data_IF_968690499984
#
_entry.id   IF_968690499984
#
_cell.length_a   1.000
_cell.length_b   1.000
_cell.length_c   1.000
_cell.angle_alpha   90.00
_cell.angle_beta   90.00
_cell.angle_gamma   90.00
#
_symmetry.space_group_name_H-M   'P 1'
#
loop_
_entity.id
_entity.type
_entity.pdbx_description
1 polymer ?
#
# COMPACT_ATOMS: atom_id res chain seq x y z
N UNK A 1 5.71 19.04 27.30
CA UNK A 1 6.06 17.85 26.16
C UNK A 1 5.13 16.89 26.07
N UNK A 2 4.43 15.95 27.20
CA UNK A 2 3.54 15.18 26.93
C UNK A 2 1.85 15.31 26.55
N UNK A 3 1.42 16.77 27.30
CA UNK A 3 0.24 17.27 27.52
C UNK A 3 0.46 18.04 25.59
N UNK A 4 1.28 18.12 25.44
CA UNK A 4 1.64 19.02 23.96
C UNK A 4 1.29 17.77 22.85
N UNK A 5 1.66 16.82 23.35
CA UNK A 5 1.62 15.14 22.34
C UNK A 5 0.36 14.69 22.42
N UNK A 6 -0.34 14.87 23.67
CA UNK A 6 -1.76 14.39 23.68
C UNK A 6 -2.88 15.75 22.83
N UNK A 7 -2.60 16.79 22.90
CA UNK A 7 -3.03 17.94 22.34
C UNK A 7 -2.93 18.17 20.64
N UNK A 8 -1.78 17.60 20.19
CA UNK A 8 -1.23 17.53 19.07
C UNK A 8 -1.50 16.65 17.76
N UNK A 9 -2.30 15.34 18.91
CA UNK A 9 -2.76 14.02 18.13
C UNK A 9 -3.44 13.76 17.18
N UNK A 10 -3.52 13.13 15.89
CA UNK A 10 -4.13 13.46 14.68
C UNK A 10 -6.09 13.51 15.21
N UNK A 11 -6.62 14.34 14.64
CA UNK A 11 -8.01 14.79 14.91
C UNK A 11 -9.04 13.49 14.11
N UNK A 12 -8.19 12.81 13.12
CA UNK A 12 -8.98 11.27 12.83
C UNK A 12 -8.68 9.90 13.78
N UNK A 13 -8.48 10.00 14.92
CA UNK A 13 -8.72 9.23 15.67
C UNK A 13 -9.38 9.66 16.52
N UNK A 14 -9.55 11.19 17.58
CA UNK A 14 -10.43 11.61 17.94
C UNK A 14 -11.85 11.61 16.65
N UNK A 15 -13.47 11.41 16.78
CA UNK A 15 -14.68 11.77 16.90
C UNK A 15 -14.92 13.42 16.87
N UNK A 16 -13.83 13.84 17.80
CA UNK A 16 -13.84 15.61 17.54
C UNK A 16 -12.90 15.81 18.25
N UNK A 17 -12.20 17.28 17.57
CA UNK A 17 -11.27 17.89 17.85
C UNK A 17 -10.91 18.19 19.37
N UNK A 18 -9.83 18.02 19.98
CA UNK A 18 -9.78 18.05 21.50
C UNK A 18 -9.71 19.64 21.66
N UNK A 19 -9.38 20.93 20.94
CA UNK A 19 -9.37 22.13 21.15
C UNK A 19 -9.58 23.50 20.05
N UNK A 20 -10.01 24.28 19.90
CA UNK A 20 -9.25 25.16 18.64
C UNK A 20 -8.13 24.92 17.69
N UNK A 21 -8.57 25.42 16.71
CA UNK A 21 -6.97 24.99 15.34
C UNK A 21 -6.01 25.83 16.30
N UNK A 22 -6.01 27.00 16.67
CA UNK A 22 -4.84 27.70 17.35
C UNK A 22 -4.44 27.09 18.55
N UNK A 23 -5.33 26.47 19.33
CA UNK A 23 -5.12 25.61 20.15
C UNK A 23 -3.60 24.78 19.67
N UNK A 24 -4.21 23.82 18.93
CA UNK A 24 -3.18 22.77 18.12
C UNK A 24 -2.01 23.40 17.57
N UNK A 25 -1.87 24.63 16.88
CA UNK A 25 -1.15 25.08 16.20
C UNK A 25 0.34 25.78 17.50
N UNK A 26 -0.31 26.72 18.31
CA UNK A 26 0.01 26.86 19.29
C UNK A 26 1.15 25.65 20.05
N UNK A 27 0.42 24.66 20.05
CA UNK A 27 0.45 23.27 20.87
C UNK A 27 1.74 22.72 19.82
N UNK A 28 1.89 22.51 18.66
CA UNK A 28 2.60 22.29 17.64
C UNK A 28 4.29 23.21 18.17
N UNK A 29 4.03 24.58 17.99
CA UNK A 29 4.93 25.06 17.75
C UNK A 29 5.60 25.01 19.15
N UNK A 30 5.21 24.99 20.39
CA UNK A 30 5.91 24.50 21.07
C UNK A 30 6.34 23.42 21.76
N UNK A 31 5.75 22.26 20.75
CA UNK A 31 6.72 20.67 20.56
C UNK A 31 7.70 20.99 20.21
N UNK A 32 7.68 21.66 19.36
CA UNK A 32 8.90 21.50 18.09
C UNK A 32 10.20 22.48 19.18
N UNK A 33 9.70 23.50 19.45
CA UNK A 33 10.38 23.58 20.50
C UNK A 33 11.11 23.13 21.83
N UNK A 34 10.60 22.57 22.43
CA UNK A 34 10.82 21.74 23.42
C UNK A 34 11.67 20.63 23.12
N UNK A 35 11.15 19.59 21.53
CA UNK A 35 12.17 18.93 21.24
C UNK A 35 13.74 19.20 20.70
N UNK A 36 13.35 20.62 20.33
CA UNK A 36 14.65 20.65 19.62
C UNK A 36 15.88 21.61 21.46
N UNK A 37 15.37 21.54 21.87
CA UNK A 37 16.11 22.37 23.12
C UNK A 37 16.12 21.13 24.21
N UNK A 38 15.48 20.14 24.64
CA UNK A 38 15.85 18.98 25.47
C UNK A 38 16.45 17.81 24.71
N UNK A 39 18.01 18.34 25.23
CA UNK A 39 19.33 16.77 24.83
C UNK A 39 19.41 16.84 26.06
N UNK A 40 19.28 15.07 25.96
CA UNK A 40 19.31 14.92 27.89
C UNK A 40 18.24 13.79 28.55
N UNK A 41 17.92 13.64 29.81
CA UNK A 41 17.71 12.55 30.84
C UNK A 41 16.04 12.49 30.09
N UNK A 42 15.40 13.54 30.13
CA UNK A 42 14.09 13.66 29.05
C UNK A 42 13.39 12.55 29.25
N UNK A 43 13.80 11.43 28.23
CA UNK A 43 13.32 10.13 27.63
C UNK A 43 12.66 9.63 29.21
N UNK A 44 13.56 9.43 30.13
CA UNK A 44 13.64 8.33 31.13
C UNK A 44 12.43 8.80 32.07
N UNK A 45 11.92 9.81 32.31
CA UNK A 45 10.79 10.46 32.70
C UNK A 45 9.40 10.58 32.21
N UNK A 46 9.48 10.65 30.92
CA UNK A 46 8.36 10.46 29.80
C UNK A 46 8.41 8.75 29.66
N UNK A 47 9.42 7.71 29.61
CA UNK A 47 9.02 6.64 29.88
C UNK A 47 8.52 6.42 31.08
N UNK A 48 8.83 6.51 32.19
CA UNK A 48 8.30 5.88 33.08
C UNK A 48 6.76 6.61 33.19
N UNK A 49 6.38 7.81 32.81
CA UNK A 49 4.97 8.04 32.47
C UNK A 49 4.11 7.67 32.05
N UNK A 50 4.78 7.32 30.75
CA UNK A 50 4.16 6.32 29.76
C UNK A 50 3.78 4.86 30.11
N UNK A 51 4.80 4.56 31.19
CA UNK A 51 4.76 2.90 32.03
C UNK A 51 3.59 2.88 33.05
N UNK A 52 3.55 3.96 33.56
CA UNK A 52 2.77 3.79 34.65
C UNK A 52 1.24 3.97 33.82
N UNK A 53 0.93 4.84 32.56
CA UNK A 53 -0.05 5.14 32.27
C UNK A 53 -0.85 4.13 31.53
N UNK A 54 0.24 3.65 30.25
CA UNK A 54 -0.32 2.41 29.15
C UNK A 54 0.25 0.66 29.60
N UNK A 55 -0.48 0.96 30.97
CA UNK A 55 0.03 -0.82 31.53
C UNK A 55 -1.10 -1.33 30.73
N UNK A 56 -1.33 -2.76 30.37
CA UNK A 56 -2.16 -3.27 30.04
C UNK A 56 -3.80 -3.61 30.52
N UNK A 57 -3.70 -3.44 32.12
CA UNK A 57 -5.25 -3.27 32.85
C UNK A 57 -5.52 -1.52 32.85
N UNK A 58 -4.73 -0.63 32.60
CA UNK A 58 -4.97 0.96 32.84
C UNK A 58 -5.19 1.98 31.33
N UNK A 59 -4.57 1.20 29.91
CA UNK A 59 -3.87 2.16 28.65
C UNK A 59 -5.74 2.68 28.43
N UNK A 60 -6.63 1.83 28.82
CA UNK A 60 -7.95 2.33 28.43
C UNK A 60 -8.65 3.55 28.83
N UNK A 61 -7.85 3.74 30.35
CA UNK A 61 -8.49 4.72 31.00
C UNK A 61 -7.90 6.28 31.23
N UNK A 62 -6.70 5.79 29.90
CA UNK A 62 -5.74 7.20 29.51
C UNK A 62 -5.77 7.28 28.04
N UNK A 63 -6.51 6.98 27.28
CA UNK A 63 -6.53 6.89 26.05
C UNK A 63 -5.75 7.94 25.35
N UNK A 64 -6.39 9.20 25.87
CA UNK A 64 -5.14 10.65 25.73
C UNK A 64 -3.66 10.32 25.41
N UNK A 65 -3.10 9.35 26.62
CA UNK A 65 -2.07 9.18 26.84
C UNK A 65 -1.28 8.48 25.50
N UNK A 66 -2.40 7.31 25.08
CA UNK A 66 -2.66 6.17 24.17
C UNK A 66 -1.67 7.33 22.71
N UNK A 67 -2.65 7.82 22.47
CA UNK A 67 -2.95 9.22 21.49
C UNK A 67 -1.26 9.74 21.61
N UNK A 68 -1.12 10.43 22.23
CA UNK A 68 0.13 11.46 23.18
C UNK A 68 1.75 10.19 23.25
N UNK A 69 1.80 9.05 23.07
CA UNK A 69 2.47 8.03 22.84
C UNK A 69 2.96 8.26 21.56
N UNK A 70 2.24 7.80 20.60
CA UNK A 70 2.51 7.50 19.39
C UNK A 70 3.01 8.99 18.66
N UNK A 71 2.89 10.11 18.74
CA UNK A 71 2.74 11.67 18.33
C UNK A 71 4.37 11.83 19.17
N UNK A 72 4.76 11.55 20.11
CA UNK A 72 5.92 11.25 21.16
C UNK A 72 6.99 10.30 20.39
N UNK A 73 6.33 9.07 19.58
CA UNK A 73 7.23 8.49 18.95
C UNK A 73 8.05 9.12 17.63
N UNK A 74 6.79 9.48 17.45
CA UNK A 74 7.16 9.89 15.86
C UNK A 74 8.00 11.22 15.77
N UNK A 75 8.08 12.04 16.86
CA UNK A 75 8.30 13.74 16.89
C UNK A 75 9.80 13.11 17.47
N UNK A 76 9.74 12.31 18.09
CA UNK A 76 11.45 12.10 19.23
C UNK A 76 12.42 11.35 18.05
N UNK A 77 11.94 10.52 17.24
CA UNK A 77 12.43 9.69 16.73
C UNK A 77 12.06 9.93 14.71
N UNK A 78 11.74 11.26 15.14
CA UNK A 78 11.65 11.81 13.44
C UNK A 78 13.24 11.97 12.82
N UNK A 79 14.16 11.86 13.24
CA UNK A 79 15.86 11.92 12.53
C UNK A 79 16.33 11.09 12.54
N UNK A 80 17.59 11.08 12.97
CA UNK A 80 18.83 10.26 13.36
C UNK A 80 18.75 9.46 14.85
N UNK A 81 17.97 9.48 15.37
CA UNK A 81 17.93 9.13 16.97
C UNK A 81 17.32 8.14 16.67
N UNK A 82 17.99 6.80 16.96
CA UNK A 82 16.88 5.25 17.07
C UNK A 82 16.28 5.36 18.39
N UNK A 83 15.14 4.72 18.57
CA UNK A 83 14.45 3.63 19.18
C UNK A 83 15.68 2.88 20.39
N UNK A 84 16.20 2.72 21.86
CA UNK A 84 16.87 2.10 22.18
C UNK A 84 16.04 0.93 22.55
N UNK A 85 16.23 -0.59 22.44
CA UNK A 85 15.76 -1.50 22.74
C UNK A 85 15.16 -1.73 23.85
N UNK A 86 15.10 -1.02 25.21
CA UNK A 86 13.95 -1.00 26.57
C UNK A 86 12.85 0.02 25.60
N UNK A 87 12.70 1.13 24.98
CA UNK A 87 11.65 1.39 23.98
C UNK A 87 10.94 0.75 23.19
N UNK A 88 11.89 -0.06 22.72
CA UNK A 88 10.98 -0.80 21.44
C UNK A 88 10.53 -2.19 22.28
N UNK A 89 10.62 -2.37 23.13
CA UNK A 89 9.93 -3.50 23.84
C UNK A 89 9.00 -3.24 24.91
N UNK A 90 9.03 -1.74 25.18
CA UNK A 90 7.78 -1.08 25.52
C UNK A 90 6.63 -0.71 24.45
N UNK A 91 6.61 -0.46 23.42
CA UNK A 91 6.37 -0.02 22.09
C UNK A 91 5.75 -0.82 22.09
N UNK A 92 6.22 -2.17 21.82
CA UNK A 92 5.95 -3.06 21.34
C UNK A 92 4.62 -3.93 22.26
N UNK A 93 4.73 -3.75 23.63
CA UNK A 93 4.05 -4.33 24.75
C UNK A 93 2.63 -2.90 24.29
N UNK A 94 2.82 -2.06 24.39
CA UNK A 94 1.98 -1.22 24.41
C UNK A 94 1.10 -0.72 22.81
N UNK A 95 1.45 -1.47 21.71
CA UNK A 95 1.07 -1.76 20.35
C UNK A 95 0.28 -2.87 20.39
N UNK A 96 0.91 -4.00 20.90
CA UNK A 96 -0.19 -5.48 21.15
C UNK A 96 -1.37 -5.21 22.27
N UNK A 97 -1.33 -4.26 23.37
CA UNK A 97 -2.99 -3.73 23.92
C UNK A 97 -3.58 -3.11 22.99
N UNK A 98 -3.53 -1.79 22.91
CA UNK A 98 -4.24 -1.03 21.71
C UNK A 98 -4.71 -2.12 21.10
N UNK A 99 -4.18 -2.70 20.19
CA UNK A 99 -4.48 -3.76 18.80
C UNK A 99 -4.94 -4.52 19.61
N UNK A 100 -5.12 -5.36 20.08
CA UNK A 100 -5.99 -6.62 21.35
C UNK A 100 -7.69 -5.83 21.19
N UNK A 101 -7.90 -4.43 20.86
CA UNK A 101 -9.03 -3.81 21.25
C UNK A 101 -10.04 -4.49 19.87
N UNK A 102 -10.96 -4.56 19.88
CA UNK A 102 -12.28 -4.80 18.62
C UNK A 102 -12.47 -3.31 17.93
N UNK A 103 -12.29 -2.19 18.46
CA UNK A 103 -12.75 -1.25 17.95
C UNK A 103 -11.29 -1.07 16.82
N UNK A 104 -11.96 -0.51 15.57
CA UNK A 104 -11.00 -0.66 14.37
C UNK A 104 -10.24 0.63 14.45
N UNK A 105 -10.67 1.92 15.54
CA UNK A 105 -9.83 3.23 15.57
C UNK A 105 -8.76 2.75 16.42
N UNK A 106 -8.57 1.51 17.40
CA UNK A 106 -7.45 1.14 18.12
C UNK A 106 -6.33 0.00 17.46
N UNK A 107 -6.96 0.07 17.01
CA UNK A 107 -6.46 -1.20 15.54
C UNK A 107 -5.46 -0.56 15.34
N UNK A 108 -6.09 0.70 14.76
CA UNK A 108 -5.13 1.38 13.77
C UNK A 108 -4.10 2.59 14.68
N UNK A 109 -4.93 2.89 15.49
CA UNK A 109 -3.43 3.32 16.53
C UNK A 109 -2.41 2.25 16.80
N UNK A 110 -2.95 1.03 16.81
CA UNK A 110 -2.05 -0.28 17.12
C UNK A 110 -0.69 -0.07 16.05
N UNK A 111 -1.67 0.13 14.64
CA UNK A 111 -0.52 0.00 13.67
C UNK A 111 0.27 0.92 13.49
N UNK A 112 0.31 1.77 13.67
CA UNK A 112 0.59 3.23 13.22
C UNK A 112 1.88 3.38 14.33
N UNK A 113 1.66 2.54 15.60
CA UNK A 113 2.61 2.56 16.70
C UNK A 113 3.58 1.31 16.15
N UNK A 114 3.32 0.36 15.68
CA UNK A 114 4.37 -0.80 15.02
C UNK A 114 4.94 -0.32 13.84
N UNK A 115 4.19 0.79 12.93
CA UNK A 115 4.86 1.13 11.85
C UNK A 115 6.22 2.38 12.62
N UNK A 116 5.73 3.03 13.49
CA UNK A 116 6.86 3.98 14.04
C UNK A 116 7.91 3.55 14.51
N UNK A 117 7.84 2.11 15.30
CA UNK A 117 8.68 1.31 15.77
C UNK A 117 9.89 0.72 14.69
N UNK A 118 8.97 0.44 13.84
CA UNK A 118 9.62 -0.36 12.44
C UNK A 118 10.50 0.25 11.66
N UNK A 119 9.94 1.49 11.97
CA UNK A 119 10.84 2.68 10.73
C UNK A 119 12.74 3.55 11.60
N UNK A 120 11.88 3.82 12.70
CA UNK A 120 12.55 4.52 13.96
C UNK A 120 13.96 3.61 15.02
N UNK A 121 13.78 2.46 14.55
CA UNK A 121 14.55 1.32 15.53
C UNK A 121 15.61 0.88 14.97
N UNK A 122 16.70 0.23 15.65
CA UNK A 122 17.84 -0.15 15.02
C UNK A 122 17.31 -1.21 14.57
N UNK A 123 17.62 -1.94 13.07
CA UNK A 123 16.97 -3.22 12.27
C UNK A 123 17.97 -4.28 12.88
N UNK A 124 19.09 -4.32 13.59
CA UNK A 124 19.76 -5.47 14.61
C UNK A 124 18.76 -5.86 15.71
N UNK A 125 18.41 -4.62 16.49
CA UNK A 125 17.36 -4.97 17.62
C UNK A 125 15.99 -5.49 16.95
N UNK A 126 15.59 -4.71 16.02
CA UNK A 126 14.40 -5.27 15.77
C UNK A 126 14.29 -6.80 15.19
N UNK A 127 15.39 -7.41 14.76
CA UNK A 127 15.77 -9.00 14.56
C UNK A 127 16.34 -9.49 15.49
N UNK A 128 16.99 -8.94 15.97
CA UNK A 128 17.42 -10.05 17.32
C UNK A 128 16.43 -10.34 18.38
N UNK A 129 15.31 -9.55 18.63
CA UNK A 129 14.19 -9.34 19.17
C UNK A 129 13.05 -9.68 18.63
N UNK A 130 13.42 -10.10 17.59
CA UNK A 130 11.93 -10.85 16.48
C UNK A 130 10.87 -9.69 16.17
N UNK A 131 11.00 -8.98 16.91
CA UNK A 131 9.88 -7.85 16.84
C UNK A 131 8.83 -7.81 15.61
N UNK A 132 9.62 -8.14 14.32
CA UNK A 132 8.80 -7.56 12.91
C UNK A 132 8.38 -9.21 13.02
N UNK A 133 7.99 -9.97 13.69
CA UNK A 133 7.76 -11.50 12.84
C UNK A 133 6.39 -11.11 14.07
N UNK A 134 6.58 -10.88 15.56
CA UNK A 134 5.15 -10.85 16.11
C UNK A 134 4.65 -9.71 15.62
N UNK A 135 4.43 -8.17 15.10
CA UNK A 135 3.88 -7.65 14.70
C UNK A 135 3.32 -8.33 13.41
N UNK A 136 4.34 -8.80 12.61
CA UNK A 136 3.41 -9.43 11.29
C UNK A 136 2.60 -10.24 11.66
N UNK A 137 2.59 -11.27 12.45
CA UNK A 137 1.47 -12.52 12.52
C UNK A 137 0.23 -11.50 13.34
N UNK A 138 0.29 -10.67 14.12
CA UNK A 138 -0.73 -10.23 15.00
C UNK A 138 -1.22 -9.10 13.95
N UNK A 139 -0.89 -8.39 12.89
CA UNK A 139 -1.58 -7.40 12.04
C UNK A 139 -2.19 -8.38 10.92
N UNK A 140 -1.19 -9.70 10.64
CA UNK A 140 -1.60 -10.09 9.71
C UNK A 140 -2.83 -11.09 9.48
N UNK A 141 -3.67 -11.15 11.20
CA UNK A 141 -4.87 -11.73 11.69
C UNK A 141 -5.63 -11.46 10.87
N UNK A 142 -5.66 -9.79 11.34
CA UNK A 142 -6.91 -8.94 11.27
C UNK A 142 -7.19 -8.20 9.53
N UNK A 143 -5.93 -8.67 8.74
CA UNK A 143 -5.84 -8.21 7.28
C UNK A 143 -6.92 -9.03 6.49
N UNK A 144 -8.09 -9.66 6.68
CA UNK A 144 -9.27 -10.46 6.42
C UNK A 144 -10.55 -9.45 6.71
N UNK A 145 -10.02 -8.38 7.28
CA UNK A 145 -11.64 -7.23 7.42
C UNK A 145 -11.46 -5.64 6.19
N UNK A 146 -12.54 -6.34 5.77
CA UNK A 146 -12.80 -5.17 4.51
C UNK A 146 -13.22 -4.16 4.77
N UNK A 147 -14.52 -3.83 6.00
CA UNK A 147 -15.07 -3.18 6.47
C UNK A 147 -15.05 -2.18 7.03
N UNK A 148 -13.24 -2.23 7.45
CA UNK A 148 -12.66 -0.49 7.68
C UNK A 148 -12.57 0.43 7.41
N UNK A 149 -12.50 1.36 7.50
CA UNK A 149 -12.04 2.60 6.92
C UNK A 149 -10.37 2.47 5.91
N UNK A 150 -10.60 3.17 4.36
CA UNK A 150 -9.11 3.36 4.17
C UNK A 150 -8.11 3.97 4.61
N UNK A 151 -8.34 4.42 5.86
CA UNK A 151 -7.07 4.77 6.64
C UNK A 151 -6.46 3.79 7.75
N UNK A 152 -7.85 3.32 8.28
CA UNK A 152 -7.34 1.23 9.12
C UNK A 152 -6.71 0.63 7.96
N UNK A 153 -7.25 0.47 6.76
CA UNK A 153 -6.68 -0.37 5.86
C UNK A 153 -5.02 -0.38 5.37
N UNK A 154 -5.08 1.63 5.09
CA UNK A 154 -3.75 2.10 4.73
C UNK A 154 -2.73 1.71 6.04
N UNK A 155 -3.26 1.65 6.77
CA UNK A 155 -2.46 1.62 8.48
C UNK A 155 -2.06 0.04 7.97
N UNK A 156 -3.04 -0.86 8.35
CA UNK A 156 -2.79 -2.45 8.67
C UNK A 156 -1.48 -2.75 7.29
N UNK A 157 -1.96 -2.44 5.96
CA UNK A 157 -0.97 -2.62 5.05
C UNK A 157 0.17 -1.87 5.02
N UNK A 158 0.47 -1.19 5.23
CA UNK A 158 1.95 -0.27 5.33
C UNK A 158 2.84 -0.57 6.48
N UNK A 159 1.99 -1.33 7.83
CA UNK A 159 2.38 -1.51 9.06
C UNK A 159 3.05 -3.49 8.26
N UNK A 160 2.15 -4.17 7.50
CA UNK A 160 2.62 -5.09 7.23
C UNK A 160 3.56 -5.15 5.74
N UNK A 161 3.72 -4.46 5.32
CA UNK A 161 4.78 -3.82 4.08
C UNK A 161 6.44 -3.30 4.46
N UNK A 162 5.74 -2.53 5.96
CA UNK A 162 7.16 -2.63 6.78
C UNK A 162 7.95 -3.60 7.29
N UNK A 163 7.40 -4.93 7.93
CA UNK A 163 7.94 -5.94 8.45
C UNK A 163 8.51 -6.54 7.34
N UNK A 164 8.09 -6.67 6.19
CA UNK A 164 8.79 -7.42 5.04
C UNK A 164 10.69 -6.90 5.07
N UNK A 165 10.92 -5.33 5.65
CA UNK A 165 12.28 -4.74 5.46
C UNK A 165 13.01 -5.38 6.17
N UNK A 166 12.68 -6.51 7.10
CA UNK A 166 13.45 -6.82 8.35
C UNK A 166 13.43 -8.25 8.55
N UNK A 167 13.01 -9.32 7.60
CA UNK A 167 13.29 -10.24 7.25
C UNK A 167 14.67 -10.53 6.54
N UNK A 168 15.45 -11.27 6.45
CA UNK A 168 16.82 -11.42 6.03
C UNK A 168 16.27 -12.32 4.79
N UNK A 169 16.43 -13.51 4.97
CA UNK A 169 15.84 -15.03 4.76
C UNK A 169 14.95 -14.89 4.00
N UNK A 170 14.25 -13.81 2.82
CA UNK A 170 13.09 -14.67 2.39
C UNK A 170 13.23 -15.06 0.89
N UNK A 171 13.70 -16.08 0.44
CA UNK A 171 13.77 -16.71 -0.70
C UNK A 171 12.48 -16.05 -1.43
N UNK A 172 13.00 -15.50 -2.93
CA UNK A 172 11.89 -15.21 -3.33
C UNK A 172 11.66 -16.30 -4.66
N UNK A 173 12.03 -17.43 -4.37
CA UNK A 173 11.90 -18.76 -5.50
C UNK A 173 10.67 -19.52 -4.06
N UNK A 174 10.75 -19.74 -3.45
CA UNK A 174 9.74 -20.08 -2.51
C UNK A 174 8.83 -19.23 -1.84
N UNK A 175 7.64 -19.72 -1.49
CA UNK A 175 6.75 -19.16 -0.74
C UNK A 175 6.63 -18.74 0.62
N UNK A 176 6.39 -17.23 0.60
CA UNK A 176 7.02 -16.37 1.74
C UNK A 176 6.34 -15.37 2.00
N UNK A 177 6.03 -14.49 2.92
CA UNK A 177 5.16 -13.57 3.53
C UNK A 177 5.03 -12.81 2.27
N UNK A 178 5.52 -11.94 1.28
CA UNK A 178 4.81 -11.56 0.10
C UNK A 178 3.64 -12.43 -0.55
N UNK A 179 3.52 -13.62 -0.51
CA UNK A 179 2.59 -14.44 -1.17
C UNK A 179 1.50 -14.52 -0.44
N UNK A 180 2.01 -14.68 0.88
CA UNK A 180 1.19 -14.43 1.99
C UNK A 180 -0.08 -13.01 2.08
N UNK A 181 0.68 -12.09 1.52
CA UNK A 181 0.21 -10.66 1.53
C UNK A 181 -0.70 -10.50 0.20
N UNK A 182 0.01 -11.14 -0.92
CA UNK A 182 -1.15 -10.97 -2.36
C UNK A 182 -2.09 -11.74 -2.21
N UNK A 183 -2.13 -13.18 -1.64
CA UNK A 183 -3.11 -13.69 -1.80
C UNK A 183 -4.77 -13.28 -0.86
N UNK A 184 -3.78 -12.54 0.02
CA UNK A 184 -4.66 -11.71 1.29
C UNK A 184 -5.04 -10.20 0.50
N UNK A 185 -4.73 -9.76 -0.07
CA UNK A 185 -5.02 -8.44 -0.73
C UNK A 185 -5.75 -8.81 -1.89
N UNK A 186 -5.16 -9.76 -2.52
CA UNK A 186 -6.31 -10.20 -3.96
C UNK A 186 -7.89 -10.54 -3.27
N UNK A 187 -7.80 -11.65 -2.11
CA UNK A 187 -8.92 -11.47 -1.96
C UNK A 187 -9.89 -10.74 -1.48
N UNK A 188 -9.15 -9.55 -0.83
CA UNK A 188 -10.04 -8.51 -0.28
C UNK A 188 -10.29 -7.45 -0.97
N UNK A 189 -9.64 -7.52 -2.31
CA UNK A 189 -9.61 -6.46 -3.45
C UNK A 189 -11.11 -6.95 -4.06
N UNK A 190 -11.33 -8.47 -4.20
CA UNK A 190 -12.15 -9.10 -5.09
C UNK A 190 -13.65 -9.37 -4.32
N UNK A 191 -13.56 -9.12 -3.21
CA UNK A 191 -14.81 -9.14 -1.77
C UNK A 191 -14.89 -7.45 -1.62
N UNK A 192 -14.04 -6.34 -1.79
CA UNK A 192 -14.33 -5.06 -1.71
C UNK A 192 -15.83 -4.46 -2.64
N UNK A 193 -16.73 -4.30 -1.60
CA UNK A 193 -17.57 -3.01 -2.14
C UNK A 193 -17.00 -1.94 -2.66
N UNK A 194 -16.31 -1.00 -2.31
CA UNK A 194 -15.79 0.49 -2.09
C UNK A 194 -14.57 0.56 -3.11
N UNK A 195 -14.82 1.03 -3.96
CA UNK A 195 -13.84 1.75 -4.59
C UNK A 195 -12.51 2.61 -4.25
N UNK A 196 -12.55 3.29 -3.45
CA UNK A 196 -11.59 3.41 -2.68
C UNK A 196 -10.66 2.62 -1.80
N UNK A 197 -11.37 1.95 -1.38
CA UNK A 197 -10.43 0.71 -0.70
C UNK A 197 -9.95 0.10 -1.21
N UNK A 198 -10.65 -0.77 -3.05
CA UNK A 198 -9.91 -1.46 -4.11
C UNK A 198 -8.82 -0.34 -4.48
N UNK A 199 -8.64 0.88 -4.13
CA UNK A 199 -7.96 1.37 -4.86
C UNK A 199 -5.98 1.34 -4.07
N UNK A 200 -6.48 1.37 -2.54
CA UNK A 200 -5.85 1.55 -1.46
C UNK A 200 -5.07 -0.01 -1.62
N UNK A 201 -5.65 -1.00 -2.03
CA UNK A 201 -5.47 -2.26 -1.95
C UNK A 201 -4.78 -2.61 -3.40
N UNK A 202 -4.78 -2.54 -4.67
CA UNK A 202 -4.45 -1.98 -5.69
C UNK A 202 -2.84 -1.32 -5.66
N UNK A 203 -2.70 -0.33 -4.86
CA UNK A 203 -1.54 0.11 -4.44
C UNK A 203 -0.27 -0.85 -3.85
N UNK A 204 -1.21 -1.54 -2.61
CA UNK A 204 -0.37 -2.84 -2.14
C UNK A 204 -0.01 -3.59 -3.16
N UNK A 205 -0.49 -4.78 -3.63
CA UNK A 205 -0.46 -5.33 -4.68
C UNK A 205 0.52 -4.45 -5.59
N UNK A 206 0.71 -3.74 -6.01
CA UNK A 206 1.56 -3.11 -7.00
C UNK A 206 2.94 -2.81 -6.51
N UNK A 207 2.92 -2.57 -4.80
CA UNK A 207 4.17 -2.01 -3.90
C UNK A 207 4.76 -3.69 -4.38
N UNK A 208 3.87 -4.37 -3.94
CA UNK A 208 4.48 -5.81 -3.34
C UNK A 208 5.36 -6.50 -4.65
N UNK A 209 4.62 -6.33 -6.18
CA UNK A 209 5.19 -6.65 -7.23
C UNK A 209 6.55 -6.13 -7.57
N UNK A 210 6.85 -4.92 -6.90
CA UNK A 210 8.50 -4.14 -7.01
C UNK A 210 9.16 -5.14 -5.34
N UNK A 211 8.69 -5.47 -4.71
CA UNK A 211 9.55 -5.43 -3.90
C UNK A 211 11.18 -6.19 -3.75
N UNK A 212 11.13 -7.36 -4.53
CA UNK A 212 12.09 -7.47 -4.86
C UNK A 212 12.90 -7.23 -6.09
N UNK A 213 12.75 -6.23 -6.55
CA UNK A 213 13.08 -5.68 -8.09
C UNK A 213 13.52 -4.45 -7.82
N UNK A 214 13.38 -3.68 -7.04
CA UNK A 214 13.67 -2.02 -6.96
C UNK A 214 13.68 -1.54 -5.62
N UNK A 215 14.61 -0.74 -5.29
CA UNK A 215 15.02 0.00 -4.08
C UNK A 215 13.35 0.45 -3.58
N UNK A 216 13.07 0.59 -1.90
CA UNK A 216 12.26 1.42 -2.01
C UNK A 216 11.66 2.93 -2.00
N UNK A 217 12.64 3.22 -1.81
CA UNK A 217 12.78 4.82 -2.40
C UNK A 217 12.37 4.90 -3.71
N UNK A 218 12.39 4.37 -4.66
CA UNK A 218 12.54 4.26 -6.28
C UNK A 218 11.35 3.86 -6.50
N UNK A 219 10.28 2.91 -5.55
CA UNK A 219 8.97 2.36 -5.73
C UNK A 219 7.83 3.47 -5.75
N UNK A 220 8.06 4.29 -4.55
CA UNK A 220 7.36 5.53 -4.65
C UNK A 220 7.29 6.64 -5.39
N UNK A 221 8.61 6.80 -5.67
CA UNK A 221 9.08 7.45 -7.30
C UNK A 221 8.31 7.43 -8.14
N UNK A 222 8.35 6.27 -8.65
CA UNK A 222 7.80 5.10 -9.67
C UNK A 222 6.44 4.94 -10.11
N UNK A 223 5.45 4.80 -8.68
CA UNK A 223 4.21 5.15 -8.63
C UNK A 223 3.86 6.54 -8.72
N UNK A 224 4.29 7.53 -8.50
CA UNK A 224 4.26 8.97 -8.45
C UNK A 224 4.18 9.34 -9.88
N UNK A 225 4.91 8.48 -10.75
CA UNK A 225 5.30 8.92 -12.40
C UNK A 225 4.44 8.82 -12.99
N UNK A 226 4.57 9.48 -14.49
CA UNK A 226 3.28 9.13 -15.41
C UNK A 226 4.14 7.89 -16.13
N UNK A 227 3.29 6.77 -15.83
CA UNK A 227 3.49 5.64 -16.73
C UNK A 227 2.92 5.47 -17.87
N UNK A 228 2.64 6.47 -18.20
CA UNK A 228 2.26 6.53 -19.99
C UNK A 228 3.41 6.64 -20.87
N UNK A 229 4.39 7.22 -20.85
CA UNK A 229 5.25 6.98 -21.62
C UNK A 229 5.97 5.68 -21.96
N UNK A 230 6.32 5.24 -23.14
CA UNK A 230 7.14 4.24 -23.75
C UNK A 230 8.84 3.91 -22.82
N UNK A 231 9.09 4.77 -22.63
CA UNK A 231 10.09 4.61 -22.18
C UNK A 231 10.38 4.36 -20.92
N UNK A 232 9.16 4.88 -19.88
CA UNK A 232 9.40 4.09 -18.68
C UNK A 232 8.17 3.11 -18.82
N UNK A 233 7.58 2.55 -19.61
CA UNK A 233 7.07 1.26 -19.80
C UNK A 233 8.04 0.60 -20.18
N UNK A 234 9.10 0.25 -20.69
CA UNK A 234 9.97 -0.20 -21.15
C UNK A 234 11.27 -0.27 -20.24
N UNK A 235 11.67 0.62 -19.27
CA UNK A 235 11.85 0.70 -18.18
C UNK A 235 11.12 -0.51 -17.35
N UNK A 236 9.67 -0.12 -16.74
CA UNK A 236 9.30 -1.22 -15.65
C UNK A 236 9.51 -2.85 -16.26
N UNK A 237 9.49 -2.70 -17.10
CA UNK A 237 9.53 -4.31 -18.35
C UNK A 237 11.39 -4.63 -18.21
N UNK A 238 12.11 -3.74 -18.33
CA UNK A 238 13.55 -3.88 -17.99
C UNK A 238 13.96 -4.57 -16.48
N UNK A 239 13.39 -3.44 -15.42
CA UNK A 239 13.61 -3.83 -14.19
C UNK A 239 13.38 -4.87 -13.60
N UNK A 240 11.93 -5.02 -13.84
CA UNK A 240 10.91 -6.39 -13.74
C UNK A 240 12.00 -7.95 -14.08
N UNK A 241 12.14 -7.75 -15.50
CA UNK A 241 13.05 -8.63 -16.14
C UNK A 241 14.14 -9.13 -15.81
N UNK A 242 14.81 -8.09 -15.04
CA UNK A 242 16.39 -8.48 -14.47
C UNK A 242 16.57 -9.59 -13.07
N UNK A 243 15.37 -9.35 -12.61
CA UNK A 243 14.75 -9.78 -11.22
C UNK A 243 14.31 -11.14 -11.27
N UNK A 244 13.65 -11.81 -12.46
CA UNK A 244 12.61 -13.08 -12.58
C UNK A 244 11.93 -12.72 -11.11
N UNK A 245 11.10 -11.75 -11.67
CA UNK A 245 9.38 -11.41 -10.86
C UNK A 245 8.61 -12.65 -10.38
N UNK A 246 9.76 -13.13 -9.14
CA UNK A 246 8.73 -14.97 -9.03
C UNK A 246 7.86 -14.53 -8.53
N UNK A 247 7.79 -13.79 -7.95
CA UNK A 247 5.93 -13.27 -6.81
C UNK A 247 4.85 -13.14 -7.81
N UNK A 248 5.13 -12.00 -8.79
CA UNK A 248 4.24 -11.59 -9.50
C UNK A 248 3.64 -13.02 -10.61
N UNK A 249 4.88 -13.24 -11.07
CA UNK A 249 4.65 -14.62 -11.87
C UNK A 249 4.22 -15.40 -11.53
N UNK A 250 3.78 -16.07 -10.18
CA UNK A 250 3.22 -17.12 -9.27
C UNK A 250 1.65 -16.55 -9.28
N UNK A 251 1.65 -15.20 -9.33
CA UNK A 251 0.36 -14.55 -8.87
C UNK A 251 -0.43 -14.17 -10.10
N UNK A 252 0.15 -13.85 -11.25
CA UNK A 252 -0.15 -13.37 -12.69
C UNK A 252 -1.79 -13.46 -13.04
N UNK A 253 -2.15 -15.09 -12.98
CA UNK A 253 -3.15 -15.41 -13.25
C UNK A 253 -4.51 -14.90 -12.49
N UNK A 254 -4.11 -14.62 -11.13
CA UNK A 254 -4.86 -14.08 -9.94
C UNK A 254 -5.21 -12.79 -10.04
N UNK A 255 -3.86 -12.45 -10.51
CA UNK A 255 -4.51 -10.62 -10.66
C UNK A 255 -4.99 -10.39 -11.73
N UNK A 256 -4.71 -10.87 -13.08
CA UNK A 256 -5.54 -10.49 -14.11
C UNK A 256 -7.11 -10.92 -14.51
N UNK A 257 -7.34 -12.01 -13.48
CA UNK A 257 -8.72 -12.37 -12.86
C UNK A 257 -8.96 -11.28 -12.04
N UNK A 258 -8.43 -10.92 -10.96
CA UNK A 258 -8.69 -10.23 -10.21
C UNK A 258 -9.22 -8.56 -10.67
N UNK A 259 -7.76 -8.00 -11.82
CA UNK A 259 -8.33 -7.02 -12.43
C UNK A 259 -9.70 -6.74 -13.25
N UNK A 260 -10.01 -8.23 -14.40
CA UNK A 260 -11.25 -8.44 -14.75
C UNK A 260 -12.72 -8.04 -13.87
N UNK A 261 -12.83 -8.88 -12.78
CA UNK A 261 -13.50 -8.24 -11.80
C UNK A 261 -13.67 -6.91 -11.24
N UNK A 262 -12.78 -6.68 -11.14
CA UNK A 262 -12.29 -5.37 -10.70
C UNK A 262 -12.76 -4.26 -11.57
N UNK A 263 -12.87 -4.49 -13.01
CA UNK A 263 -13.58 -3.71 -13.88
C UNK A 263 -15.11 -3.25 -13.85
N UNK A 264 -15.43 -4.11 -13.59
CA UNK A 264 -17.21 -3.78 -13.39
C UNK A 264 -17.52 -2.33 -12.65
N UNK A 265 -16.50 -1.90 -11.09
CA UNK A 265 -16.65 -1.16 -10.65
C UNK A 265 -16.36 0.23 -11.71
N UNK A 266 -15.34 0.08 -13.00
CA UNK A 266 -15.71 1.31 -13.83
C UNK A 266 -16.91 1.90 -13.96
N UNK A 267 -17.83 0.94 -14.17
CA UNK A 267 -18.87 2.29 -14.53
C UNK A 267 -20.07 2.85 -13.99
N UNK A 268 -19.64 2.84 -12.63
CA UNK A 268 -20.42 3.74 -11.70
C UNK A 268 -19.95 5.50 -11.84
N UNK A 269 -18.58 5.99 -11.20
CA UNK A 269 -18.61 7.12 -11.58
C UNK A 269 -17.62 7.60 -12.06
N UNK A 270 -17.21 9.01 -12.90
CA UNK A 270 -16.39 9.03 -13.71
C UNK A 270 -15.14 9.29 -12.62
N UNK A 271 -15.28 10.01 -11.58
CA UNK A 271 -14.13 10.38 -10.67
C UNK A 271 -13.90 8.87 -10.45
N UNK A 272 -14.13 8.06 -9.83
CA UNK A 272 -14.13 6.86 -8.65
C UNK A 272 -13.89 5.80 -10.14
N UNK A 273 -14.10 5.79 -11.65
CA UNK A 273 -13.48 5.28 -12.99
C UNK A 273 -12.13 5.34 -13.26
N UNK A 274 -11.84 7.04 -13.06
CA UNK A 274 -10.65 7.77 -13.63
C UNK A 274 -9.11 7.39 -12.54
N UNK A 275 -9.90 7.20 -11.14
CA UNK A 275 -8.92 6.75 -10.00
C UNK A 275 -8.46 5.16 -9.96
N UNK A 276 -9.61 4.42 -10.15
CA UNK A 276 -9.61 2.98 -10.13
C UNK A 276 -8.76 2.59 -11.53
N UNK A 277 -9.20 2.98 -12.88
CA UNK A 277 -8.27 2.55 -13.81
C UNK A 277 -6.72 3.02 -14.07
N UNK A 278 -6.49 4.19 -13.52
CA UNK A 278 -5.56 4.50 -13.14
C UNK A 278 -4.41 3.50 -12.01
N UNK A 279 -5.04 3.22 -11.50
CA UNK A 279 -4.58 1.91 -10.09
C UNK A 279 -4.23 0.64 -10.90
N UNK A 280 -5.07 0.48 -11.84
CA UNK A 280 -5.44 -0.73 -12.29
C UNK A 280 -4.19 -1.18 -13.39
N UNK A 281 -3.95 0.20 -14.00
CA UNK A 281 -3.20 0.35 -15.42
C UNK A 281 -1.50 0.08 -14.76
N UNK A 282 -1.47 0.69 -13.04
CA UNK A 282 0.02 0.54 -12.73
C UNK A 282 0.14 -0.90 -12.44
N UNK A 283 -1.22 -1.66 -11.19
CA UNK A 283 -1.02 -2.87 -11.58
C UNK A 283 -0.39 -3.64 -12.30
N UNK A 284 -0.73 -3.57 -13.57
CA UNK A 284 -1.23 -4.08 -14.86
C UNK A 284 0.60 -3.93 -15.13
N UNK A 285 1.01 -2.83 -15.17
CA UNK A 285 2.13 -2.44 -15.83
C UNK A 285 3.55 -3.35 -14.84
N UNK A 286 3.31 -3.09 -13.51
CA UNK A 286 4.40 -3.32 -12.66
C UNK A 286 4.00 -5.05 -12.67
N UNK A 287 2.92 -5.71 -12.52
CA UNK A 287 3.11 -7.46 -12.16
C UNK A 287 2.68 -8.03 -13.11
N UNK A 288 1.87 -7.79 -14.76
CA UNK A 288 1.99 -8.28 -15.58
C UNK A 288 2.50 -8.30 -16.57
N UNK A 289 3.02 -7.07 -17.11
CA UNK A 289 3.96 -6.45 -18.40
C UNK A 289 5.26 -6.88 -18.40
N UNK A 290 6.28 -7.42 -17.41
CA UNK A 290 7.25 -7.78 -17.04
C UNK A 290 7.20 -9.36 -17.56
N UNK A 291 6.26 -10.10 -17.44
CA UNK A 291 6.00 -11.43 -17.15
C UNK A 291 6.05 -11.48 -19.10
N UNK A 292 6.85 -13.08 -18.69
CA UNK A 292 6.86 -13.20 -20.74
C UNK A 292 5.68 -13.80 -21.00
N UNK A 293 5.18 -13.17 -22.30
CA UNK A 293 4.22 -13.55 -22.79
C UNK A 293 3.64 -15.03 -23.32
N UNK A 294 4.47 -16.09 -23.12
CA UNK A 294 4.02 -17.19 -23.41
C UNK A 294 4.02 -17.77 -22.16
N UNK A 295 4.31 -17.17 -21.16
CA UNK A 295 4.02 -17.75 -19.49
C UNK A 295 2.45 -17.18 -19.18
N UNK A 296 1.58 -16.12 -20.17
CA UNK A 296 0.33 -15.82 -19.95
C UNK A 296 -0.96 -16.09 -20.81
N UNK A 297 0.16 -16.84 -22.28
CA UNK A 297 -1.35 -16.98 -23.41
C UNK A 297 -2.06 -17.41 -23.08
N UNK A 298 -2.21 -18.76 -22.29
CA UNK A 298 -3.21 -19.05 -22.11
C UNK A 298 -4.89 -18.63 -21.07
N UNK A 299 -4.02 -17.14 -20.47
CA UNK A 299 -5.34 -16.37 -19.76
C UNK A 299 -5.56 -14.72 -20.31
N UNK A 300 -4.34 -14.62 -21.42
CA UNK A 300 -5.08 -13.14 -21.65
C UNK A 300 -6.08 -13.19 -22.88
N UNK A 301 -6.26 -14.40 -23.73
CA UNK A 301 -7.89 -14.31 -24.24
C UNK A 301 -8.71 -13.72 -23.43
N UNK A 302 -8.88 -14.70 -22.29
CA UNK A 302 -10.16 -14.14 -21.28
C UNK A 302 -9.93 -12.70 -21.11
N UNK A 303 -8.75 -12.43 -20.47
CA UNK A 303 -8.53 -10.76 -20.39
C UNK A 303 -8.95 -10.12 -21.56
N UNK A 304 -8.09 -10.42 -22.27
CA UNK A 304 -8.07 -9.29 -23.47
C UNK A 304 -10.10 -9.15 -24.08
N UNK A 305 -10.60 -10.33 -23.85
CA UNK A 305 -12.11 -10.03 -24.19
C UNK A 305 -12.60 -9.25 -23.30
N UNK A 306 -13.15 -9.74 -21.73
CA UNK A 306 -13.57 -9.17 -21.05
C UNK A 306 -13.13 -7.27 -20.59
N UNK A 307 -11.81 -7.69 -20.44
CA UNK A 307 -11.20 -6.22 -20.34
C UNK A 307 -11.50 -5.45 -21.51
N UNK A 308 -11.27 -5.25 -22.60
CA UNK A 308 -11.59 -4.22 -23.58
C UNK A 308 -12.81 -3.76 -23.78
N UNK A 309 -13.84 -4.72 -23.42
CA UNK A 309 -15.07 -4.72 -23.82
C UNK A 309 -15.55 -3.63 -22.65
N UNK A 310 -15.29 -3.74 -21.67
CA UNK A 310 -15.72 -2.81 -20.45
C UNK A 310 -14.91 -1.34 -20.47
N UNK A 311 -13.59 -1.63 -20.76
CA UNK A 311 -12.55 -0.45 -21.72
C UNK A 311 -13.84 0.69 -22.36
N UNK A 312 -14.40 0.08 -23.50
CA UNK A 312 -14.99 0.84 -24.39
C UNK A 312 -16.45 0.86 -23.79
N UNK A 313 -17.04 -0.04 -23.28
CA UNK A 313 -18.04 0.19 -22.53
C UNK A 313 -18.25 1.69 -21.30
N UNK A 314 -17.04 1.80 -20.68
CA UNK A 314 -16.63 2.94 -20.06
C UNK A 314 -16.67 4.30 -21.14
N UNK A 315 -16.08 3.94 -22.03
CA UNK A 315 -16.19 5.42 -22.69
C UNK A 315 -17.69 5.63 -23.33
N UNK A 316 -18.34 4.56 -23.01
CA UNK A 316 -19.88 4.92 -23.67
C UNK A 316 -20.80 5.59 -22.37
N UNK A 317 -20.54 4.66 -21.23
CA UNK A 317 -20.94 5.70 -20.31
C UNK A 317 -21.33 6.76 -19.73
N UNK A 318 -19.54 7.17 -19.67
CA UNK A 318 -18.69 7.83 -19.27
C UNK A 318 -19.06 9.07 -20.69
N UNK A 319 -19.67 9.04 -21.27
CA UNK A 319 -19.75 10.23 -22.56
C UNK A 319 -18.34 10.87 -22.80
N UNK A 320 -17.54 9.59 -23.54
CA UNK A 320 -16.24 9.82 -23.82
C UNK A 320 -15.52 11.45 -22.99
N UNK A 321 -15.46 11.42 -21.64
CA UNK A 321 -15.44 12.15 -20.89
C UNK A 321 -13.51 12.16 -20.83
N UNK A 322 -12.79 13.05 -21.21
CA UNK A 322 -11.26 12.93 -21.75
C UNK A 322 -10.99 12.56 -20.35
N UNK A 323 -11.39 12.91 -19.00
CA UNK A 323 -10.58 12.35 -17.82
C UNK A 323 -10.60 10.38 -17.63
N UNK A 324 -11.36 10.07 -18.31
CA UNK A 324 -11.82 8.48 -18.17
C UNK A 324 -11.00 8.06 -19.99
N UNK A 325 -11.46 8.86 -21.13
CA UNK A 325 -10.97 8.62 -22.53
C UNK A 325 -9.14 8.34 -22.65
N UNK A 326 -8.47 9.44 -21.66
CA UNK A 326 -6.84 9.26 -21.10
C UNK A 326 -6.51 7.92 -21.09
N UNK A 327 -7.03 7.74 -19.54
CA UNK A 327 -6.54 6.34 -18.86
C UNK A 327 -7.08 4.75 -20.04
N UNK A 328 -7.52 5.16 -20.72
CA UNK A 328 -8.25 3.90 -21.15
C UNK A 328 -7.21 4.16 -22.22
N UNK A 329 -6.76 4.81 -23.49
CA UNK A 329 -6.03 4.92 -24.38
C UNK A 329 -4.82 4.07 -24.08
N UNK A 330 -4.28 5.12 -22.87
CA UNK A 330 -2.74 4.60 -22.12
C UNK A 330 -2.88 3.10 -21.91
N UNK A 331 -4.42 1.99 -21.57
CA UNK A 331 -4.35 0.81 -21.42
C UNK A 331 -4.18 0.24 -22.25
N UNK A 332 -4.98 0.69 -23.53
CA UNK A 332 -4.55 0.04 -24.85
C UNK A 332 -3.47 0.31 -25.42
N UNK A 333 -2.93 1.05 -25.62
CA UNK A 333 -1.18 1.13 -25.62
C UNK A 333 -0.13 0.52 -25.32
N UNK A 334 -0.78 0.25 -23.76
CA UNK A 334 0.38 -0.60 -23.52
C UNK A 334 -0.24 -2.08 -23.54
N UNK A 335 -1.35 -2.99 -23.43
CA UNK A 335 -1.82 -3.95 -24.06
C UNK A 335 -0.90 -4.24 -25.78
N UNK A 336 -1.49 -3.29 -26.52
CA UNK A 336 -0.69 -3.13 -27.80
C UNK A 336 0.98 -3.30 -28.01
N UNK A 337 1.42 -2.65 -26.73
CA UNK A 337 3.01 -2.35 -26.43
C UNK A 337 3.52 -4.16 -26.14
N UNK A 338 2.62 -4.34 -25.57
CA UNK A 338 3.11 -6.36 -25.17
C UNK A 338 3.10 -7.23 -25.91
N UNK A 339 1.96 -6.93 -27.03
CA UNK A 339 1.64 -7.70 -28.28
C UNK A 339 2.75 -7.78 -29.06
N UNK A 340 2.87 -6.55 -29.10
CA UNK A 340 3.82 -6.30 -30.86
C UNK A 340 5.46 -6.45 -30.48
N UNK A 341 5.41 -6.48 -28.83
CA UNK A 341 7.37 -6.54 -28.42
C UNK A 341 7.24 -8.31 -28.38
N UNK A 342 6.09 -9.57 -28.72
CA UNK A 342 6.46 -10.28 -29.04
C UNK A 342 6.32 -11.17 -30.29
N UNK A 343 6.28 -9.92 -30.82
CA UNK A 343 5.76 -10.13 -32.66
C UNK A 343 7.09 -11.39 -33.42
N UNK A 344 8.45 -11.36 -32.74
CA UNK A 344 9.82 -12.18 -33.46
C UNK A 344 9.04 -13.52 -32.96
N UNK A 345 7.96 -14.17 -32.13
CA UNK A 345 7.60 -14.93 -32.01
C UNK A 345 5.90 -15.70 -32.16
N UNK A 346 5.80 -16.51 -33.00
CA UNK A 346 4.36 -16.81 -33.85
C UNK A 346 3.42 -16.68 -32.40
N UNK A 347 2.53 -15.76 -32.44
CA UNK A 347 1.57 -15.32 -31.53
C UNK A 347 0.31 -16.48 -32.12
N UNK A 348 -0.03 -17.00 -31.26
CA UNK A 348 -1.60 -17.60 -31.52
C UNK A 348 -2.63 -16.59 -32.12
N UNK A 349 -3.13 -17.06 -32.93
CA UNK A 349 -4.09 -17.08 -34.23
C UNK A 349 -4.80 -16.17 -33.36
N UNK A 350 -5.68 -16.31 -32.07
CA UNK A 350 -6.30 -15.38 -31.30
C UNK A 350 -5.22 -14.31 -30.77
N UNK A 351 -4.52 -14.43 -30.36
CA UNK A 351 -3.81 -13.03 -30.04
C UNK A 351 -3.72 -11.94 -31.29
N UNK A 352 -3.36 -12.21 -32.61
CA UNK A 352 -3.70 -11.35 -33.83
C UNK A 352 -5.03 -11.38 -33.57
N UNK A 353 -5.76 -11.63 -33.63
CA UNK A 353 -7.24 -10.79 -33.87
C UNK A 353 -7.78 -9.54 -32.36
N UNK A 354 -6.94 -9.92 -31.90
CA UNK A 354 -6.73 -8.84 -31.07
C UNK A 354 -6.17 -7.48 -31.63
N UNK A 355 -5.08 -7.85 -31.53
CA UNK A 355 -3.90 -6.74 -32.30
C UNK A 355 -4.94 -5.97 -33.16
N UNK A 356 -5.56 -6.57 -34.24
CA UNK A 356 -6.26 -5.75 -35.44
C UNK A 356 -7.37 -4.97 -34.29
N UNK A 357 -8.02 -5.97 -33.65
CA UNK A 357 -9.27 -4.85 -32.91
C UNK A 357 -8.61 -3.98 -32.17
N UNK A 358 -7.19 -3.93 -31.65
CA UNK A 358 -6.89 -2.87 -30.61
C UNK A 358 -6.46 -1.68 -31.50
N UNK A 359 -5.77 -1.77 -32.71
CA UNK A 359 -5.59 -1.33 -33.44
C UNK A 359 -6.81 0.44 -34.22
N UNK A 360 -7.84 -0.89 -34.29
CA UNK A 360 -8.87 -0.55 -34.86
C UNK A 360 -9.71 0.65 -34.09
N UNK A 361 -10.00 0.04 -32.83
CA UNK A 361 -10.08 0.87 -31.25
C UNK A 361 -8.97 2.44 -31.49
N UNK A 362 -7.99 2.43 -31.70
CA UNK A 362 -6.89 3.43 -31.51
C UNK A 362 -7.38 4.34 -32.22
N UNK A 363 -7.68 3.87 -33.34
CA UNK A 363 -8.16 4.62 -34.68
C UNK A 363 -9.50 5.25 -34.65
N UNK A 364 -10.38 4.78 -33.83
CA UNK A 364 -11.39 5.26 -33.96
C UNK A 364 -11.60 6.26 -32.67
N UNK A 365 -10.65 6.40 -31.74
CA UNK A 365 -10.52 7.06 -30.72
C UNK A 365 -9.80 8.28 -30.81
N UNK A 366 -8.83 8.34 -32.11
CA UNK A 366 -8.03 9.44 -32.47
C UNK A 366 -8.94 9.89 -33.35
N UNK A 367 -10.51 9.98 -34.04
CA UNK A 367 -10.98 10.65 -34.69
C UNK A 367 -12.42 11.10 -33.46
#
# INVERSE_FOLDING_TARGET
>A
MLLLCELTASPTVYQFKLGPESLIQNALELLERVTTSCQGPVDAHIFKYYEEKLHKKSWKRHIGAVHGFAEYLQLRYAGDIKMSAQMLAFSLSVGLNVRECYDAVYKQLGARIFSLMLKQSNPKDIQEMNVHSVIYDQVFKDAYNTTESVEATTATWTCLYLCLDHYTDMDRFAWNQCDDMLDRLIHNVSISSHVTNSICLLRFITKLGYYFTINRNEIDSLLAMDLTQPDKMLFCREACNSLNACTSFRWSKRILQMLVLESDKLLQSVDACTKLLNEMLRCYLVCILPIPLQALHHHLPEFYTKFVAILLECLVVHERNISVAQPVLQFIEILQFQLDSSASQKLPTDLQEYTNALQSLKLLMAQ
#
